data_IF_852307171978
#
_entry.id   IF_852307171978
#
_cell.length_a   1.000
_cell.length_b   1.000
_cell.length_c   1.000
_cell.angle_alpha   90.00
_cell.angle_beta   90.00
_cell.angle_gamma   90.00
#
_symmetry.space_group_name_H-M   'P 1'
#
loop_
_entity.id
_entity.type
_entity.pdbx_description
1 polymer ?
#
# COMPACT_ATOMS: atom_id res chain seq x y z
N UNK A 1 30.34 45.36 -81.51
CA UNK A 1 29.27 45.01 -80.35
C UNK A 1 28.51 43.94 -80.82
N UNK A 2 28.80 42.70 -80.78
CA UNK A 2 27.57 41.69 -80.78
C UNK A 2 28.23 40.70 -79.33
N UNK A 3 26.89 40.46 -78.58
CA UNK A 3 27.18 39.74 -77.67
C UNK A 3 26.98 37.81 -77.88
N UNK A 4 27.97 37.43 -77.46
CA UNK A 4 28.22 35.85 -77.97
C UNK A 4 27.21 35.38 -76.83
N UNK A 5 25.77 34.58 -76.72
CA UNK A 5 25.71 34.01 -75.45
C UNK A 5 26.13 32.56 -75.80
N UNK A 6 26.35 31.68 -74.69
CA UNK A 6 26.90 30.13 -74.32
C UNK A 6 25.60 29.66 -74.00
N UNK A 7 25.52 28.48 -74.98
CA UNK A 7 24.08 27.80 -74.31
C UNK A 7 24.64 26.66 -73.41
N UNK A 8 24.95 26.50 -72.03
CA UNK A 8 25.02 25.56 -71.22
C UNK A 8 24.26 24.31 -71.19
N UNK A 9 24.39 23.56 -71.60
CA UNK A 9 23.20 21.82 -71.32
C UNK A 9 23.13 21.58 -70.22
N UNK A 10 22.62 21.87 -69.41
CA UNK A 10 22.55 21.01 -67.78
C UNK A 10 21.47 19.32 -67.55
N UNK A 11 22.50 18.39 -68.15
CA UNK A 11 22.10 17.33 -67.81
C UNK A 11 21.49 16.86 -66.33
N UNK A 12 20.12 16.77 -66.87
CA UNK A 12 19.36 16.61 -64.59
C UNK A 12 19.81 14.67 -64.74
N UNK A 13 20.57 14.38 -63.97
CA UNK A 13 20.34 13.06 -63.21
C UNK A 13 19.81 12.99 -62.26
N UNK A 14 18.33 12.43 -62.31
CA UNK A 14 17.41 11.94 -61.78
C UNK A 14 17.99 10.64 -60.68
N UNK A 15 18.63 11.03 -59.07
CA UNK A 15 18.29 10.61 -58.37
C UNK A 15 17.36 10.16 -57.73
N UNK A 16 16.67 8.88 -57.90
CA UNK A 16 15.28 8.40 -57.14
C UNK A 16 15.97 7.76 -55.48
N UNK A 17 15.66 9.14 -54.54
CA UNK A 17 15.99 8.41 -53.19
C UNK A 17 14.75 7.64 -52.86
N UNK A 18 15.02 6.73 -53.04
CA UNK A 18 13.56 5.40 -52.17
C UNK A 18 13.81 6.05 -50.37
N UNK A 19 12.47 6.37 -50.30
CA UNK A 19 12.01 6.97 -48.98
C UNK A 19 11.53 5.70 -48.23
N UNK A 20 13.26 5.52 -47.62
CA UNK A 20 12.68 3.58 -46.26
C UNK A 20 11.79 5.18 -45.18
N UNK A 21 10.81 4.96 -45.57
CA UNK A 21 9.90 5.24 -44.52
C UNK A 21 10.43 4.67 -42.79
N UNK A 22 11.05 5.36 -41.97
CA UNK A 22 10.97 4.66 -40.57
C UNK A 22 10.14 4.55 -40.37
N UNK A 23 9.51 3.27 -40.12
CA UNK A 23 8.47 2.82 -39.10
C UNK A 23 8.91 3.57 -37.43
N UNK A 24 8.70 4.54 -37.35
CA UNK A 24 9.05 4.82 -35.69
C UNK A 24 7.79 4.46 -34.89
N UNK A 25 8.38 3.06 -34.30
CA UNK A 25 7.43 2.64 -33.23
C UNK A 25 6.90 3.36 -32.50
N UNK A 26 5.91 4.39 -32.19
CA UNK A 26 5.59 5.30 -30.90
C UNK A 26 5.63 4.14 -30.00
N UNK A 27 6.62 4.43 -28.98
CA UNK A 27 7.01 3.79 -27.78
C UNK A 27 6.00 3.88 -26.90
N UNK A 28 4.81 3.13 -26.32
CA UNK A 28 3.79 2.90 -25.64
C UNK A 28 4.51 4.07 -24.54
N UNK A 29 3.84 4.49 -24.13
CA UNK A 29 4.38 5.43 -22.76
C UNK A 29 3.90 4.07 -21.53
N UNK A 30 4.54 3.84 -21.07
CA UNK A 30 4.18 3.13 -19.83
C UNK A 30 3.21 3.54 -18.80
N UNK A 31 1.85 2.74 -18.61
CA UNK A 31 0.63 3.35 -17.74
C UNK A 31 1.31 3.72 -16.61
N UNK A 32 2.81 2.69 -15.48
CA UNK A 32 3.53 3.05 -14.53
C UNK A 32 4.72 3.11 -14.61
N UNK A 33 5.78 3.78 -13.78
CA UNK A 33 6.83 4.09 -14.08
C UNK A 33 7.09 2.64 -13.24
N UNK A 34 8.80 2.02 -13.88
CA UNK A 34 9.56 1.44 -12.65
C UNK A 34 10.02 1.67 -11.61
N UNK A 35 9.52 1.65 -10.14
CA UNK A 35 10.10 1.97 -9.49
C UNK A 35 11.30 1.87 -8.85
N UNK A 36 11.88 2.56 -7.89
CA UNK A 36 13.28 2.27 -7.45
C UNK A 36 13.20 1.64 -5.92
N UNK A 37 14.26 0.69 -5.81
CA UNK A 37 14.08 0.72 -4.36
C UNK A 37 13.72 -0.66 -4.17
N UNK A 38 12.48 -1.13 -4.64
CA UNK A 38 11.56 -2.59 -4.80
C UNK A 38 12.37 -4.12 -4.11
N UNK A 39 13.02 -3.53 -3.76
CA UNK A 39 13.58 -4.70 -3.14
C UNK A 39 14.15 -5.89 -3.98
N UNK A 40 14.51 -7.07 -3.99
CA UNK A 40 14.77 -8.17 -4.96
C UNK A 40 14.23 -9.30 -4.56
N UNK A 41 12.73 -9.16 -4.06
CA UNK A 41 11.60 -10.62 -4.37
C UNK A 41 11.42 -10.52 -5.74
N UNK A 42 10.97 -12.04 -5.91
CA UNK A 42 11.02 -12.52 -7.36
C UNK A 42 10.16 -13.57 -7.48
N UNK A 43 8.82 -13.52 -8.37
CA UNK A 43 8.11 -14.54 -7.92
C UNK A 43 7.91 -15.06 -9.51
N UNK A 44 8.98 -16.17 -10.17
CA UNK A 44 8.85 -16.41 -11.68
C UNK A 44 7.88 -16.29 -12.08
N UNK A 45 7.21 -16.32 -13.50
CA UNK A 45 6.25 -16.39 -13.92
C UNK A 45 6.37 -16.99 -15.99
N UNK A 46 5.21 -17.36 -16.43
CA UNK A 46 5.15 -17.63 -17.82
C UNK A 46 5.23 -16.34 -18.36
N UNK A 47 6.09 -15.35 -18.51
CA UNK A 47 6.04 -14.19 -19.46
C UNK A 47 7.21 -14.44 -20.67
N UNK A 48 6.83 -13.94 -21.63
CA UNK A 48 7.74 -13.76 -22.91
C UNK A 48 8.18 -12.96 -22.97
N UNK A 49 7.66 -11.41 -22.13
CA UNK A 49 9.03 -10.12 -22.05
C UNK A 49 8.90 -10.15 -20.80
N UNK A 50 10.69 -10.11 -20.77
CA UNK A 50 11.61 -9.60 -19.35
C UNK A 50 10.71 -9.20 -18.65
N UNK A 51 10.64 -7.46 -19.22
CA UNK A 51 10.13 -6.31 -18.81
C UNK A 51 8.94 -6.88 -18.11
N UNK A 52 7.73 -7.41 -18.82
CA UNK A 52 6.53 -7.74 -18.38
C UNK A 52 6.74 -8.58 -16.55
N UNK A 53 7.71 -9.40 -16.40
CA UNK A 53 8.06 -9.85 -15.49
C UNK A 53 8.80 -9.13 -14.43
N UNK A 54 9.32 -7.96 -14.87
CA UNK A 54 10.08 -6.96 -13.98
C UNK A 54 8.73 -5.89 -13.27
N UNK A 55 7.50 -5.52 -14.34
CA UNK A 55 6.47 -5.57 -13.72
C UNK A 55 5.56 -6.14 -13.12
N UNK A 56 5.84 -7.31 -13.32
CA UNK A 56 4.58 -8.84 -12.31
C UNK A 56 5.55 -8.68 -10.83
N UNK A 57 6.87 -8.43 -11.07
CA UNK A 57 7.28 -8.46 -8.98
C UNK A 57 7.24 -7.31 -8.62
N UNK A 58 6.99 -6.10 -9.19
CA UNK A 58 6.67 -4.51 -8.46
C UNK A 58 5.29 -4.57 -8.03
N UNK A 59 4.54 -5.10 -8.91
CA UNK A 59 3.27 -5.08 -8.79
C UNK A 59 2.73 -5.96 -7.24
N UNK A 60 3.57 -7.12 -7.37
CA UNK A 60 3.37 -7.83 -6.04
C UNK A 60 3.81 -7.66 -4.87
N UNK A 61 5.20 -6.89 -4.96
CA UNK A 61 5.36 -6.26 -3.70
C UNK A 61 5.25 -5.05 -3.31
N UNK A 62 4.65 -4.37 -4.34
CA UNK A 62 3.26 -3.70 -3.78
C UNK A 62 2.72 -3.77 -3.22
N UNK A 63 1.55 -5.18 -4.01
CA UNK A 63 0.36 -5.75 -3.15
C UNK A 63 0.70 -6.03 -1.93
N UNK A 64 1.81 -6.58 -1.64
CA UNK A 64 2.73 -6.75 0.02
C UNK A 64 2.38 -5.93 0.50
N UNK A 65 2.61 -4.81 0.57
CA UNK A 65 2.80 -2.85 0.90
C UNK A 65 1.44 -2.51 0.53
N UNK A 66 0.43 -3.31 0.66
CA UNK A 66 -0.77 -2.89 0.70
C UNK A 66 -1.02 -1.53 -0.31
N UNK A 67 -0.24 -0.61 -1.18
CA UNK A 67 -0.72 0.04 -2.29
C UNK A 67 -0.74 -0.65 -3.70
N UNK A 68 -1.97 -0.92 -2.95
CA UNK A 68 -2.81 -1.91 -4.36
C UNK A 68 -2.88 -1.14 -5.99
N UNK A 69 -3.52 0.28 -5.58
CA UNK A 69 -3.37 1.33 -7.14
C UNK A 69 -2.46 1.10 -7.68
N UNK A 70 -1.28 1.32 -7.05
CA UNK A 70 0.11 1.11 -8.12
C UNK A 70 0.65 -0.19 -8.36
N UNK A 71 -0.08 -1.38 -7.40
CA UNK A 71 0.37 -2.72 -7.74
C UNK A 71 -0.45 -2.97 -9.10
N UNK A 72 -1.67 -2.79 -9.28
CA UNK A 72 -2.91 -2.85 -10.64
C UNK A 72 -1.94 -2.14 -11.75
N UNK A 73 -1.71 -0.59 -11.56
CA UNK A 73 -0.80 0.03 -12.23
C UNK A 73 0.23 -0.71 -13.27
N UNK A 74 0.84 -1.32 -12.29
CA UNK A 74 2.38 -2.41 -12.66
C UNK A 74 1.68 -3.43 -13.45
N UNK A 75 0.64 -4.25 -12.76
CA UNK A 75 0.33 -5.65 -13.50
C UNK A 75 -0.76 -4.88 -15.03
N UNK A 76 -1.08 -3.74 -14.73
CA UNK A 76 -1.60 -3.70 -16.30
C UNK A 76 -0.67 -3.42 -16.96
N UNK A 77 0.64 -2.41 -17.08
CA UNK A 77 1.57 -2.56 -17.63
C UNK A 77 2.43 -4.28 -18.21
N UNK A 78 2.38 -4.80 -17.35
CA UNK A 78 2.58 -6.03 -17.79
C UNK A 78 1.82 -6.87 -18.17
N UNK A 79 0.63 -6.90 -18.54
CA UNK A 79 -0.31 -6.84 -19.76
C UNK A 79 -0.20 -6.57 -20.92
N UNK A 80 0.20 -5.10 -20.80
CA UNK A 80 0.30 -4.27 -22.04
C UNK A 80 1.40 -4.61 -22.99
N UNK A 81 2.64 -5.32 -22.14
CA UNK A 81 3.72 -5.54 -22.82
C UNK A 81 3.53 -6.98 -23.17
N UNK A 82 2.71 -7.85 -22.21
CA UNK A 82 2.53 -9.41 -22.39
C UNK A 82 1.15 -9.75 -22.37
N UNK A 83 -0.16 -9.30 -23.33
CA UNK A 83 -1.31 -9.84 -23.16
C UNK A 83 -2.03 -11.21 -23.42
N UNK A 84 -0.69 -12.14 -23.06
CA UNK A 84 -1.37 -13.55 -22.93
C UNK A 84 -0.88 -13.92 -21.29
N UNK A 85 0.19 -12.90 -20.75
CA UNK A 85 0.64 -13.49 -19.68
C UNK A 85 -0.54 -13.75 -18.83
N UNK A 86 -0.90 -14.68 -18.39
CA UNK A 86 -2.14 -15.19 -17.52
C UNK A 86 -1.48 -14.92 -16.21
N UNK A 87 -0.59 -15.06 -15.78
CA UNK A 87 -0.27 -14.09 -14.41
C UNK A 87 -0.29 -12.73 -14.05
N UNK A 88 -0.02 -12.22 -15.20
CA UNK A 88 -0.36 -10.84 -15.13
C UNK A 88 -1.88 -10.30 -14.60
N UNK A 89 -2.50 -10.94 -15.62
CA UNK A 89 -3.68 -11.07 -15.22
C UNK A 89 -4.80 -11.16 -13.93
N UNK A 90 -3.94 -12.60 -13.34
CA UNK A 90 -4.33 -12.93 -12.14
C UNK A 90 -3.67 -11.82 -11.43
N UNK A 91 -2.60 -11.09 -11.13
CA UNK A 91 -2.07 -10.00 -10.41
C UNK A 91 -2.94 -9.12 -10.45
N UNK A 92 -3.47 -8.55 -11.54
CA UNK A 92 -4.23 -7.20 -11.58
C UNK A 92 -5.95 -7.79 -10.63
N UNK A 93 -6.53 -8.87 -11.04
CA UNK A 93 -7.50 -9.53 -10.57
C UNK A 93 -6.80 -9.52 -8.91
N UNK A 94 -6.12 -9.97 -8.25
CA UNK A 94 -5.74 -9.75 -7.13
C UNK A 94 -5.57 -8.72 -6.08
N UNK A 95 -5.29 -7.69 -6.74
CA UNK A 95 -5.38 -6.40 -6.46
C UNK A 95 -6.21 -5.75 -6.34
N UNK A 96 -7.52 -5.32 -7.11
CA UNK A 96 -8.48 -5.43 -7.01
C UNK A 96 -9.77 -5.87 -5.83
N UNK A 97 -9.62 -7.21 -5.46
CA UNK A 97 -9.77 -7.58 -4.72
C UNK A 97 -9.51 -6.67 -3.11
N UNK A 98 -10.34 -7.61 -1.82
CA UNK A 98 -10.10 -6.55 -0.69
C UNK A 98 -8.99 -7.44 0.27
N UNK A 99 -8.43 -6.37 1.26
CA UNK A 99 -7.54 -6.73 1.83
C UNK A 99 -7.81 -6.47 3.53
N UNK A 100 -6.97 -6.55 4.62
CA UNK A 100 -7.09 -6.70 5.80
C UNK A 100 -7.78 -5.03 6.17
N UNK A 101 -7.17 -4.48 5.34
CA UNK A 101 -7.71 -2.95 5.65
C UNK A 101 -8.80 -1.76 5.22
N UNK A 102 -8.96 -3.13 3.26
CA UNK A 102 -9.77 -1.99 2.75
C UNK A 102 -10.85 -3.25 2.57
N UNK A 103 -12.17 -3.18 2.32
CA UNK A 103 -13.22 -4.10 1.49
C UNK A 103 -13.01 -3.61 0.00
N UNK A 104 -13.47 -4.39 -0.67
CA UNK A 104 -13.42 -4.47 -2.31
C UNK A 104 -14.48 -3.65 -2.63
N UNK A 105 -14.06 -2.44 -3.39
CA UNK A 105 -14.78 -1.79 -4.57
C UNK A 105 -15.85 -1.91 -5.03
N UNK A 106 -16.90 -1.49 -5.36
CA UNK A 106 -17.93 -2.25 -5.97
C UNK A 106 -17.76 -1.77 -7.58
N UNK A 107 -17.29 -0.87 -7.47
CA UNK A 107 -16.59 -0.13 -9.05
C UNK A 107 -14.91 -1.38 -9.50
N UNK A 108 -15.11 -1.52 -8.81
CA UNK A 108 -13.39 -2.48 -9.09
C UNK A 108 -13.63 -4.36 -9.64
N UNK A 109 -15.25 -4.60 -9.01
CA UNK A 109 -15.79 -5.61 -9.54
C UNK A 109 -15.75 -6.03 -11.23
N UNK A 110 -16.51 -5.27 -11.91
CA UNK A 110 -16.70 -5.79 -13.14
C UNK A 110 -14.80 -5.73 -13.75
N UNK A 111 -14.02 -5.18 -13.89
CA UNK A 111 -12.37 -4.78 -13.89
C UNK A 111 -11.67 -6.67 -13.72
N UNK A 112 -11.98 -6.37 -12.11
CA UNK A 112 -11.31 -7.83 -11.14
C UNK A 112 -11.72 -9.41 -11.78
N UNK A 113 -13.36 -9.22 -12.21
CA UNK A 113 -14.28 -10.24 -12.66
C UNK A 113 -13.19 -10.35 -14.38
N UNK A 114 -12.89 -9.24 -15.16
CA UNK A 114 -12.99 -9.46 -16.41
C UNK A 114 -11.31 -9.97 -16.16
N UNK A 115 -10.29 -9.29 -15.63
CA UNK A 115 -8.97 -10.03 -15.52
C UNK A 115 -8.86 -11.23 -15.07
N UNK A 116 -9.55 -12.22 -13.81
CA UNK A 116 -9.70 -13.06 -13.55
C UNK A 116 -10.10 -14.25 -14.44
N UNK A 117 -11.33 -13.83 -15.21
CA UNK A 117 -11.75 -14.55 -16.26
C UNK A 117 -10.86 -14.57 -17.50
N UNK A 118 -10.08 -13.24 -17.34
CA UNK A 118 -8.98 -13.27 -18.95
C UNK A 118 -7.64 -14.62 -18.12
N UNK A 119 -7.21 -14.23 -17.18
CA UNK A 119 -6.52 -15.40 -16.27
C UNK A 119 -6.55 -16.90 -17.01
N UNK A 120 -8.15 -17.30 -16.73
CA UNK A 120 -8.30 -18.16 -16.80
C UNK A 120 -8.62 -19.43 -17.64
N UNK A 121 -9.06 -18.44 -19.32
CA UNK A 121 -8.81 -18.62 -20.72
C UNK A 121 -7.09 -18.46 -20.78
N UNK A 122 -6.37 -18.14 -20.55
CA UNK A 122 -4.78 -18.21 -21.06
C UNK A 122 -4.40 -19.49 -20.08
N UNK A 123 -4.91 -19.65 -18.99
CA UNK A 123 -4.23 -21.21 -18.05
C UNK A 123 -3.70 -22.08 -18.66
N UNK A 124 -4.54 -22.34 -19.41
CA UNK A 124 -3.88 -23.91 -20.26
C UNK A 124 -2.19 -23.60 -21.25
N UNK A 125 -1.91 -22.55 -21.00
CA UNK A 125 -0.22 -22.08 -21.29
C UNK A 125 0.29 -22.10 -19.71
N UNK A 126 0.06 -21.70 -19.02
CA UNK A 126 0.75 -21.82 -17.99
C UNK A 126 1.40 -23.02 -17.01
N UNK A 127 2.02 -22.75 -16.22
CA UNK A 127 3.03 -24.11 -15.52
C UNK A 127 1.85 -24.14 -14.62
N UNK A 128 1.54 -25.90 -13.55
CA UNK A 128 0.69 -25.96 -13.23
C UNK A 128 0.33 -25.38 -11.83
N UNK A 129 1.56 -24.77 -11.08
CA UNK A 129 1.57 -23.73 -9.82
C UNK A 129 0.79 -22.51 -10.44
N UNK A 130 1.09 -22.15 -11.60
CA UNK A 130 0.64 -20.56 -11.91
C UNK A 130 -1.23 -21.38 -12.54
N UNK A 131 -1.42 -21.93 -12.67
CA UNK A 131 -3.01 -22.85 -12.97
C UNK A 131 -3.87 -22.85 -11.70
N UNK A 132 -3.30 -23.35 -10.56
CA UNK A 132 -3.37 -23.47 -9.18
C UNK A 132 -3.80 -21.90 -8.34
N UNK A 133 -2.72 -21.06 -8.74
CA UNK A 133 -2.88 -19.91 -8.08
C UNK A 133 -4.24 -19.02 -8.94
N UNK A 134 -4.32 -19.01 -10.49
CA UNK A 134 -5.35 -18.73 -10.91
C UNK A 134 -6.66 -19.55 -10.66
N UNK A 135 -6.55 -20.60 -10.51
CA UNK A 135 -8.38 -21.46 -10.44
C UNK A 135 -8.33 -20.71 -8.76
N UNK A 136 -7.33 -21.07 -8.04
CA UNK A 136 -8.15 -20.59 -6.31
C UNK A 136 -8.84 -19.08 -6.13
N UNK A 137 -7.61 -18.07 -7.30
CA UNK A 137 -8.17 -16.40 -7.44
C UNK A 137 -9.64 -16.55 -7.72
N UNK A 138 -10.29 -17.29 -8.55
CA UNK A 138 -11.36 -17.66 -9.47
C UNK A 138 -12.41 -17.81 -8.45
N UNK A 139 -12.41 -18.52 -7.04
CA UNK A 139 -13.65 -18.50 -6.36
C UNK A 139 -13.71 -17.18 -5.27
N UNK A 140 -12.50 -16.12 -5.75
CA UNK A 140 -13.09 -15.00 -4.90
C UNK A 140 -13.91 -14.05 -5.49
N UNK A 141 -14.27 -14.21 -7.07
CA UNK A 141 -15.37 -13.17 -7.60
C UNK A 141 -16.47 -13.26 -8.35
N UNK A 142 -17.19 -12.23 -8.81
CA UNK A 142 -18.43 -12.80 -9.35
C UNK A 142 -18.73 -11.45 -10.18
N UNK A 143 -19.26 -11.16 -11.21
CA UNK A 143 -19.78 -10.38 -12.31
C UNK A 143 -20.12 -9.45 -11.72
N UNK A 144 -20.93 -9.58 -10.39
CA UNK A 144 -22.05 -8.53 -9.70
C UNK A 144 -21.48 -7.98 -8.14
N UNK A 145 -21.45 -6.80 -8.02
CA UNK A 145 -20.91 -6.78 -6.59
C UNK A 145 -22.11 -7.03 -5.54
N UNK A 146 -21.59 -7.79 -4.31
CA UNK A 146 -22.27 -8.40 -3.25
C UNK A 146 -21.93 -7.81 -2.01
N UNK A 147 -23.10 -7.32 -1.00
CA UNK A 147 -23.27 -6.87 0.59
C UNK A 147 -22.06 -8.11 1.22
N UNK A 148 -22.53 -9.13 1.20
CA UNK A 148 -21.35 -9.53 1.90
C UNK A 148 -20.63 -11.32 0.88
N UNK A 149 -19.24 -11.12 1.00
CA UNK A 149 -18.24 -11.51 0.57
C UNK A 149 -18.27 -13.08 0.97
N UNK A 150 -18.32 -12.79 2.53
CA UNK A 150 -17.91 -14.18 3.07
C UNK A 150 -17.62 -15.34 3.04
N UNK A 151 -18.85 -15.88 2.14
CA UNK A 151 -18.23 -17.83 1.44
C UNK A 151 -17.48 -17.38 0.34
N UNK A 152 -17.19 -16.04 -0.34
CA UNK A 152 -16.15 -15.98 -1.55
C UNK A 152 -14.69 -15.95 -0.76
N UNK A 153 -14.81 -15.40 0.15
CA UNK A 153 -13.32 -15.12 0.88
C UNK A 153 -12.68 -16.14 1.74
N UNK A 154 -14.17 -17.13 1.76
CA UNK A 154 -13.45 -18.65 2.61
C UNK A 154 -13.30 -19.83 1.45
N UNK A 155 -14.02 -19.13 0.98
CA UNK A 155 -13.86 -20.42 -0.84
C UNK A 155 -12.17 -20.08 -1.54
N UNK A 156 -11.96 -18.75 -1.24
CA UNK A 156 -10.98 -18.48 -1.57
C UNK A 156 -9.75 -18.66 -0.66
N UNK A 157 -9.77 -18.88 0.67
CA UNK A 157 -8.48 -19.09 1.98
C UNK A 157 -8.80 -20.31 1.65
N UNK A 158 -10.06 -21.55 1.42
CA UNK A 158 -9.48 -22.95 1.22
C UNK A 158 -8.97 -23.17 0.20
N UNK A 159 -9.14 -22.88 -1.26
CA UNK A 159 -8.59 -23.20 -2.63
C UNK A 159 -7.07 -22.93 -2.33
N UNK A 160 -6.67 -21.61 -1.84
CA UNK A 160 -5.08 -21.30 -1.37
C UNK A 160 -4.64 -22.24 -0.29
N UNK A 161 -5.35 -22.45 0.56
CA UNK A 161 -4.74 -23.80 1.42
C UNK A 161 -4.24 -25.29 0.32
N UNK A 162 -5.41 -25.47 -0.25
CA UNK A 162 -4.99 -26.43 -1.30
C UNK A 162 -3.91 -26.64 -2.29
N UNK A 163 -3.46 -25.40 -2.55
CA UNK A 163 -2.44 -24.93 -3.23
C UNK A 163 -1.01 -24.84 -2.60
N UNK A 164 -1.15 -24.39 -1.38
CA UNK A 164 0.13 -24.71 -0.33
C UNK A 164 0.07 -26.05 -0.26
N UNK A 165 -0.49 -26.94 -0.29
CA UNK A 165 -0.70 -28.27 -0.17
C UNK A 165 0.27 -29.20 -0.91
N UNK A 166 -0.40 -28.70 -2.44
CA UNK A 166 0.31 -29.18 -3.85
C UNK A 166 2.14 -28.46 -4.09
N UNK A 167 1.94 -27.40 -3.81
CA UNK A 167 3.10 -26.71 -3.69
C UNK A 167 3.81 -26.20 -2.47
N UNK A 168 4.23 -26.63 -1.74
CA UNK A 168 4.61 -26.60 -0.35
C UNK A 168 6.17 -25.55 -0.19
N UNK A 169 6.50 -26.10 -1.25
CA UNK A 169 8.11 -24.83 -1.36
C UNK A 169 7.85 -23.57 -1.90
N UNK A 170 6.24 -23.63 -2.59
CA UNK A 170 5.85 -22.17 -3.00
C UNK A 170 5.70 -20.82 -1.83
N UNK A 171 6.30 -20.44 -1.18
CA UNK A 171 6.32 -19.43 0.04
C UNK A 171 5.48 -18.06 -0.47
N UNK A 172 5.36 -17.90 -1.87
CA UNK A 172 4.78 -16.79 -2.12
C UNK A 172 3.11 -17.46 -1.69
N UNK A 173 3.01 -18.79 -2.41
CA UNK A 173 1.43 -19.10 -2.19
C UNK A 173 0.92 -19.52 -0.80
N UNK A 174 1.78 -19.93 -0.16
CA UNK A 174 1.60 -19.39 1.72
C UNK A 174 1.61 -18.22 2.05
N UNK A 175 2.45 -17.30 1.75
CA UNK A 175 2.17 -15.96 2.47
C UNK A 175 0.71 -15.36 1.69
N UNK A 176 -0.16 -15.49 0.57
CA UNK A 176 -1.29 -15.39 0.11
C UNK A 176 -2.31 -15.92 1.11
N UNK A 177 -2.06 -17.05 0.96
CA UNK A 177 -3.32 -18.15 1.78
C UNK A 177 -3.11 -17.47 3.55
N UNK A 178 -1.96 -16.74 3.92
CA UNK A 178 -2.13 -16.38 5.15
C UNK A 178 -2.58 -15.26 5.25
N UNK A 179 -2.74 -14.53 3.93
CA UNK A 179 -3.66 -13.21 3.74
C UNK A 179 -5.14 -13.30 3.65
N UNK A 180 -5.34 -14.85 2.90
CA UNK A 180 -6.55 -14.93 2.47
C UNK A 180 -7.44 -15.08 4.15
N UNK A 181 -6.44 -15.67 5.24
CA UNK A 181 -7.27 -16.40 6.06
C UNK A 181 -7.06 -14.81 6.64
N UNK A 182 -6.34 -14.18 6.81
CA UNK A 182 -6.41 -13.17 7.60
C UNK A 182 -7.67 -11.92 7.04
N UNK A 183 -8.25 -11.81 5.59
CA UNK A 183 -9.28 -11.46 5.00
C UNK A 183 -10.58 -12.13 5.55
N UNK A 184 -10.35 -13.50 6.16
CA UNK A 184 -11.62 -13.47 6.58
C UNK A 184 -12.26 -12.91 7.67
N UNK A 185 -11.21 -12.19 8.66
CA UNK A 185 -11.28 -12.13 10.12
C UNK A 185 -10.67 -10.45 10.06
N UNK A 186 -10.50 -9.81 9.62
CA UNK A 186 -10.08 -8.15 9.77
C UNK A 186 -9.99 -8.07 10.92
N UNK A 187 -8.52 -8.16 11.23
CA UNK A 187 -8.51 -7.73 12.57
C UNK A 187 -8.88 -8.31 13.87
N UNK A 188 -9.52 -9.46 13.41
CA UNK A 188 -10.32 -9.92 14.52
C UNK A 188 -9.59 -11.30 14.91
N UNK A 189 -8.15 -11.55 15.21
CA UNK A 189 -7.13 -12.20 15.01
C UNK A 189 -7.00 -13.28 16.74
N UNK A 190 -7.37 -12.00 18.25
CA UNK A 190 -6.97 -12.64 19.31
C UNK A 190 -8.72 -12.86 20.08
N UNK A 191 -8.35 -13.29 21.05
CA UNK A 191 -9.64 -13.22 21.60
C UNK A 191 -9.59 -12.19 22.82
N UNK A 192 -10.53 -11.81 23.92
CA UNK A 192 -10.05 -10.86 24.89
C UNK A 192 -9.09 -11.26 25.99
N UNK A 193 -8.74 -12.76 26.15
CA UNK A 193 -7.97 -12.96 27.49
C UNK A 193 -6.34 -13.63 26.17
N UNK A 194 -6.22 -12.57 25.23
CA UNK A 194 -4.99 -12.53 24.71
C UNK A 194 -4.53 -13.70 23.51
N UNK A 195 -5.72 -14.66 23.88
CA UNK A 195 -4.83 -16.28 22.90
C UNK A 195 -5.57 -16.03 21.74
N UNK A 196 -4.48 -16.40 20.82
CA UNK A 196 -5.31 -15.84 19.15
C UNK A 196 -6.13 -17.35 18.95
N UNK A 197 -7.08 -16.68 18.00
CA UNK A 197 -8.25 -17.26 17.23
C UNK A 197 -7.75 -18.73 16.45
N UNK A 198 -8.24 -19.44 16.47
CA UNK A 198 -7.60 -20.67 15.26
C UNK A 198 -7.63 -20.98 14.38
N UNK A 199 -7.99 -19.83 13.27
CA UNK A 199 -7.57 -19.56 12.13
C UNK A 199 -6.15 -18.82 11.90
N UNK A 200 -6.21 -17.36 13.00
CA UNK A 200 -4.93 -16.38 13.50
C UNK A 200 -3.60 -17.22 14.11
N UNK A 201 -4.19 -18.34 14.83
CA UNK A 201 -3.04 -19.33 14.84
C UNK A 201 -2.15 -19.99 13.57
N UNK A 202 -3.18 -20.59 12.61
CA UNK A 202 -2.66 -21.11 11.16
C UNK A 202 -1.80 -19.97 10.23
N UNK A 203 -2.14 -18.50 10.64
CA UNK A 203 -1.74 -17.81 10.07
C UNK A 203 -0.29 -17.45 10.62
N UNK A 204 -0.11 -17.32 12.14
CA UNK A 204 1.59 -16.99 12.61
C UNK A 204 2.00 -18.76 12.65
N UNK A 205 1.83 -19.79 12.42
CA UNK A 205 2.04 -20.91 12.12
C UNK A 205 2.91 -20.57 10.83
N UNK A 206 1.78 -20.36 9.47
CA UNK A 206 2.70 -20.21 8.52
C UNK A 206 3.56 -19.09 8.33
N UNK A 207 3.04 -18.08 8.66
CA UNK A 207 4.05 -17.03 8.48
C UNK A 207 5.79 -16.92 9.14
N UNK A 208 5.31 -18.01 10.39
CA UNK A 208 6.41 -18.15 11.07
C UNK A 208 7.49 -18.97 10.05
N UNK A 209 6.68 -20.27 9.59
CA UNK A 209 7.30 -21.07 8.78
C UNK A 209 8.07 -21.06 7.55
N UNK A 210 7.48 -19.50 6.87
CA UNK A 210 7.78 -18.80 5.91
C UNK A 210 9.13 -18.08 6.16
N UNK A 211 9.23 -17.19 7.26
CA UNK A 211 10.18 -16.71 7.76
C UNK A 211 11.83 -17.74 8.21
N UNK A 212 11.31 -18.79 8.80
CA UNK A 212 12.42 -19.30 8.73
C UNK A 212 12.96 -20.28 7.71
N UNK A 213 12.08 -20.44 6.71
CA UNK A 213 12.98 -21.17 5.41
C UNK A 213 13.77 -19.47 4.64
N UNK A 214 13.06 -18.31 4.78
CA UNK A 214 13.20 -17.05 3.78
C UNK A 214 12.77 -15.74 4.65
N UNK A 215 13.94 -15.41 5.30
CA UNK A 215 13.77 -14.70 6.46
C UNK A 215 13.17 -13.64 6.34
N UNK A 216 14.02 -13.03 4.52
CA UNK A 216 13.71 -11.92 4.04
C UNK A 216 12.52 -11.86 2.68
N UNK A 217 11.68 -12.31 3.27
CA UNK A 217 10.43 -12.69 2.43
C UNK A 217 9.37 -11.50 2.84
N UNK A 218 9.57 -9.97 1.87
CA UNK A 218 8.98 -8.57 2.39
C UNK A 218 7.44 -9.23 2.88
N UNK A 219 6.93 -9.83 2.06
CA UNK A 219 4.75 -10.49 2.77
C UNK A 219 5.09 -10.96 3.99
N UNK A 220 6.07 -11.90 4.02
CA UNK A 220 5.61 -12.62 5.22
C UNK A 220 5.92 -12.08 6.23
N UNK A 221 7.14 -11.23 6.88
CA UNK A 221 7.41 -10.29 8.00
C UNK A 221 6.77 -9.51 7.51
N UNK A 222 5.39 -8.48 6.46
CA UNK A 222 4.63 -7.53 6.85
C UNK A 222 3.47 -8.07 7.50
N UNK A 223 2.91 -9.29 6.97
CA UNK A 223 1.86 -9.77 7.39
C UNK A 223 1.78 -10.25 8.83
N UNK A 224 2.84 -10.74 8.97
CA UNK A 224 3.31 -11.50 10.92
C UNK A 224 3.21 -10.16 12.17
N UNK A 225 4.03 -9.10 11.50
CA UNK A 225 3.64 -8.00 12.15
C UNK A 225 2.37 -7.57 12.87
N UNK A 226 1.71 -7.01 11.53
CA UNK A 226 0.08 -7.34 11.74
C UNK A 226 -1.05 -8.27 12.24
N UNK A 227 -0.33 -9.76 12.38
CA UNK A 227 -0.66 -10.68 13.59
C UNK A 227 -0.31 -10.39 14.31
N UNK A 228 0.46 -10.36 14.87
CA UNK A 228 1.09 -10.33 16.46
C UNK A 228 1.13 -8.81 16.75
N UNK A 229 1.16 -7.62 16.41
CA UNK A 229 1.00 -6.25 16.67
C UNK A 229 0.34 -6.25 18.35
N UNK A 230 -0.84 -6.95 18.23
CA UNK A 230 -1.91 -6.14 19.34
C UNK A 230 -1.59 -6.84 20.81
N UNK A 231 -0.80 -8.35 20.88
CA UNK A 231 -0.95 -8.92 21.80
C UNK A 231 0.47 -9.46 22.29
N UNK A 232 1.27 -9.80 21.12
CA UNK A 232 2.17 -10.50 20.96
C UNK A 232 3.41 -9.61 20.39
N UNK A 233 3.73 -8.35 20.31
CA UNK A 233 4.54 -7.57 19.55
C UNK A 233 5.99 -7.93 19.63
N UNK A 234 6.70 -8.74 20.84
CA UNK A 234 8.28 -8.95 21.33
C UNK A 234 8.52 -9.83 20.35
N UNK A 235 7.41 -11.12 19.45
CA UNK A 235 7.69 -12.28 18.62
C UNK A 235 8.31 -11.17 17.16
N UNK A 236 7.54 -10.36 16.95
CA UNK A 236 8.18 -9.67 15.55
C UNK A 236 9.24 -8.57 15.85
N UNK A 237 9.85 -8.70 16.44
CA UNK A 237 11.18 -7.42 16.92
C UNK A 237 11.79 -8.05 15.26
N UNK A 238 12.42 -9.09 15.43
CA UNK A 238 13.28 -9.72 14.16
C UNK A 238 12.59 -9.40 12.74
N UNK A 239 11.32 -9.28 12.93
CA UNK A 239 10.64 -9.16 11.34
C UNK A 239 10.84 -7.56 11.03
N UNK A 240 10.20 -6.76 12.40
CA UNK A 240 10.55 -5.43 11.75
C UNK A 240 11.64 -4.78 11.60
N UNK A 241 13.06 -5.51 12.47
CA UNK A 241 14.29 -4.98 11.87
C UNK A 241 14.73 -5.58 10.79
N UNK A 242 14.28 -6.36 9.99
CA UNK A 242 14.37 -6.92 8.49
C UNK A 242 13.58 -6.07 7.76
N UNK A 243 12.37 -5.85 7.96
CA UNK A 243 11.24 -5.92 6.77
C UNK A 243 11.79 -4.10 6.44
N UNK A 244 11.90 -2.78 7.26
CA UNK A 244 12.69 -1.72 6.68
C UNK A 244 13.26 -1.46 5.92
N UNK A 245 14.18 -2.70 5.70
CA UNK A 245 15.41 -2.60 4.65
C UNK A 245 14.79 -3.26 3.56
N UNK A 246 13.98 -4.23 3.61
CA UNK A 246 13.87 -4.80 2.19
C UNK A 246 13.72 -4.69 1.30
N UNK A 247 12.56 -3.64 1.35
CA UNK A 247 12.22 -2.63 0.11
C UNK A 247 11.59 -0.81 0.43
N UNK A 248 13.14 -0.65 0.49
CA UNK A 248 13.43 0.73 0.87
C UNK A 248 12.79 2.01 -0.12
N UNK A 249 12.02 1.24 -0.95
CA UNK A 249 11.33 1.78 -2.17
C UNK A 249 9.24 1.63 -2.09
N UNK A 250 9.26 1.83 -0.58
CA UNK A 250 7.66 1.12 -0.42
C UNK A 250 7.22 1.70 0.75
N UNK A 251 6.53 3.02 0.83
CA UNK A 251 6.85 3.71 2.18
C UNK A 251 6.03 2.78 3.24
N UNK A 252 4.94 1.83 3.28
CA UNK A 252 4.17 1.23 3.92
C UNK A 252 5.22 0.34 4.34
N UNK A 253 5.85 -0.29 4.00
CA UNK A 253 6.67 -1.64 4.13
C UNK A 253 7.93 -0.89 4.97
N UNK A 254 8.31 0.36 4.64
CA UNK A 254 9.47 1.06 5.48
C UNK A 254 8.84 1.53 6.90
N UNK A 255 7.66 2.14 6.75
CA UNK A 255 7.23 2.09 8.21
C UNK A 255 6.53 1.28 9.34
N UNK A 256 6.21 0.00 8.72
CA UNK A 256 5.83 -0.80 9.33
C UNK A 256 5.97 -1.23 10.61
N UNK A 257 7.47 -1.60 10.70
CA UNK A 257 8.37 -1.54 11.64
C UNK A 257 7.94 -0.84 13.50
N UNK A 258 7.43 0.54 12.75
CA UNK A 258 7.01 1.00 13.84
C UNK A 258 6.14 0.80 14.61
N UNK A 259 5.27 0.14 14.05
CA UNK A 259 4.38 -0.87 14.37
C UNK A 259 4.15 -1.37 15.37
N UNK A 260 5.45 -2.17 15.42
CA UNK A 260 6.27 -3.03 16.95
C UNK A 260 6.98 -2.24 17.27
N UNK A 261 8.13 -1.23 16.96
CA UNK A 261 8.78 -0.39 18.06
C UNK A 261 8.11 0.72 19.18
N UNK A 262 6.94 1.16 18.32
CA UNK A 262 6.19 1.61 19.80
C UNK A 262 5.10 1.10 20.99
N UNK A 263 5.57 -0.57 20.68
CA UNK A 263 5.03 -1.30 21.41
C UNK A 263 5.70 -1.80 22.40
N UNK A 264 7.25 -1.57 22.04
CA UNK A 264 8.12 -2.37 22.84
C UNK A 264 8.90 -1.31 22.90
N UNK A 265 8.50 0.25 23.13
CA UNK A 265 9.37 1.06 23.72
C UNK A 265 10.38 1.65 22.97
N UNK A 266 10.90 1.15 21.98
CA UNK A 266 11.80 2.00 21.15
C UNK A 266 11.30 2.92 19.79
N UNK A 267 10.98 4.02 20.86
CA UNK A 267 10.18 5.69 20.17
C UNK A 267 11.22 5.79 19.08
N UNK A 268 12.33 5.80 19.21
CA UNK A 268 13.44 6.54 18.41
C UNK A 268 13.80 5.91 17.09
N UNK A 269 13.66 4.86 17.29
CA UNK A 269 13.49 3.61 16.03
C UNK A 269 12.19 3.75 15.08
N UNK A 270 10.92 4.10 16.04
CA UNK A 270 10.06 3.80 15.49
C UNK A 270 9.67 5.73 14.67
N UNK A 271 10.13 6.45 15.49
CA UNK A 271 10.54 8.21 14.39
C UNK A 271 11.63 7.46 13.44
N UNK A 272 12.42 7.52 13.44
CA UNK A 272 13.51 7.34 12.18
C UNK A 272 12.49 6.87 11.34
N UNK A 273 11.75 5.58 11.40
CA UNK A 273 11.18 4.31 10.53
C UNK A 273 10.13 5.50 9.93
N UNK A 274 9.37 5.85 10.66
CA UNK A 274 8.30 6.91 9.69
C UNK A 274 8.62 8.21 9.37
N UNK A 275 9.84 8.48 9.59
CA UNK A 275 10.48 10.00 8.50
C UNK A 275 10.64 9.34 7.74
N UNK A 276 11.51 8.11 7.36
CA UNK A 276 11.64 7.19 5.68
C UNK A 276 10.89 7.11 5.34
N UNK A 277 9.67 6.73 5.73
CA UNK A 277 8.31 6.03 5.30
C UNK A 277 7.93 7.32 4.33
N UNK A 278 7.68 8.67 5.16
CA UNK A 278 7.52 10.05 5.25
C UNK A 278 8.14 10.04 3.74
N UNK A 279 9.48 10.51 3.85
CA UNK A 279 10.03 10.72 2.67
C UNK A 279 10.00 9.75 1.16
N UNK A 280 9.81 8.45 1.79
CA UNK A 280 9.50 7.71 0.44
C UNK A 280 8.33 8.02 -0.04
N UNK A 281 7.56 8.18 0.55
CA UNK A 281 6.00 8.52 -0.03
C UNK A 281 6.15 10.12 -0.81
N UNK A 282 6.43 10.66 -0.03
CA UNK A 282 6.36 12.02 -1.11
C UNK A 282 7.33 11.91 -2.63
N UNK A 283 8.11 11.00 -2.57
CA UNK A 283 8.60 10.45 -3.59
C UNK A 283 8.25 9.73 -4.68
N UNK A 284 7.12 9.31 -4.27
CA UNK A 284 6.45 8.58 -4.91
C UNK A 284 5.00 9.09 -5.49
N UNK A 285 4.52 10.10 -4.45
CA UNK A 285 3.29 11.24 -5.04
C UNK A 285 4.05 11.77 -6.23
N UNK A 286 5.20 12.35 -6.07
CA UNK A 286 6.35 13.07 -7.25
C UNK A 286 6.21 12.13 -8.42
N UNK A 287 6.32 11.23 -8.36
CA UNK A 287 6.46 10.25 -9.76
C UNK A 287 5.54 9.46 -10.20
N UNK A 288 4.58 9.24 -9.30
CA UNK A 288 3.36 8.51 -9.51
C UNK A 288 1.68 9.27 -9.99
N UNK A 289 1.78 10.04 -9.18
CA UNK A 289 0.77 11.32 -9.09
C UNK A 289 -0.99 10.24 -7.89
N UNK A 290 0.10 9.69 -6.72
CA UNK A 290 -0.61 8.91 -6.06
C UNK A 290 -1.99 9.00 -5.91
N UNK A 291 -3.14 8.21 -6.22
CA UNK A 291 -4.23 7.55 -6.59
C UNK A 291 -4.93 6.70 -5.16
N UNK A 292 -6.01 6.84 -4.96
CA UNK A 292 -6.85 5.58 -4.23
C UNK A 292 -6.71 6.17 -2.93
N UNK A 293 -6.82 5.00 -1.62
CA UNK A 293 -6.48 4.96 -0.91
C UNK A 293 -5.25 5.25 0.21
N UNK A 294 -4.35 5.27 -0.63
CA UNK A 294 -2.97 5.38 -0.02
C UNK A 294 -2.45 6.29 0.22
N UNK A 295 -2.91 7.27 -0.73
CA UNK A 295 -2.20 9.02 0.08
C UNK A 295 -3.32 9.35 0.99
N UNK A 296 -4.59 8.98 1.03
CA UNK A 296 -5.71 9.67 2.04
C UNK A 296 -5.45 8.85 3.37
N UNK A 297 -5.19 7.57 3.37
CA UNK A 297 -5.09 6.89 5.30
C UNK A 297 -3.56 6.56 5.15
N UNK A 298 -2.51 5.47 4.03
CA UNK A 298 -1.10 5.38 4.79
C UNK A 298 -0.58 6.83 5.12
N UNK A 299 0.06 7.47 4.13
CA UNK A 299 0.49 8.56 4.64
C UNK A 299 0.29 9.49 5.72
N UNK A 300 -0.75 10.01 6.05
CA UNK A 300 -1.22 10.92 6.96
C UNK A 300 -1.16 9.63 8.21
N UNK A 301 -1.19 8.17 8.19
CA UNK A 301 -1.12 7.47 9.38
C UNK A 301 0.71 7.46 9.59
N UNK A 302 1.13 7.69 8.58
CA UNK A 302 3.05 7.52 8.95
C UNK A 302 3.45 8.53 9.58
N UNK A 303 2.49 10.32 9.45
CA UNK A 303 2.38 11.44 10.14
C UNK A 303 2.01 10.84 11.70
N UNK A 304 1.01 10.44 11.74
CA UNK A 304 0.35 10.25 12.89
C UNK A 304 1.28 9.48 14.06
N UNK A 305 2.19 7.90 13.27
CA UNK A 305 2.86 7.58 14.06
C UNK A 305 4.06 8.39 14.50
N UNK A 306 4.82 9.01 13.44
CA UNK A 306 5.36 9.76 13.59
C UNK A 306 5.79 11.02 15.00
N UNK A 307 4.81 11.56 14.93
CA UNK A 307 3.65 12.17 16.16
C UNK A 307 3.70 11.46 17.39
N UNK A 308 2.95 10.00 17.31
CA UNK A 308 3.04 9.66 18.46
C UNK A 308 4.73 9.20 19.38
N UNK A 309 5.06 8.65 18.60
CA UNK A 309 6.67 8.32 18.91
C UNK A 309 7.57 9.34 19.03
N UNK A 310 7.53 10.65 18.68
CA UNK A 310 8.23 11.83 19.34
C UNK A 310 7.86 12.45 20.41
N UNK A 311 6.53 12.14 20.54
CA UNK A 311 5.67 12.57 21.92
C UNK A 311 6.47 11.97 23.05
N UNK A 312 5.79 10.38 22.69
CA UNK A 312 6.67 9.68 23.66
C UNK A 312 7.97 9.66 23.73
N UNK A 313 9.08 9.97 22.90
CA UNK A 313 10.34 10.34 23.18
C UNK A 313 10.40 11.49 23.84
N UNK A 314 10.08 12.68 23.55
CA UNK A 314 9.63 14.02 24.45
C UNK A 314 10.39 14.92 23.45
N UNK A 315 10.00 14.66 22.05
CA UNK A 315 10.97 15.76 21.05
C UNK A 315 9.36 16.46 20.74
N UNK A 316 9.65 17.52 21.53
CA UNK A 316 8.65 18.23 21.17
C UNK A 316 8.92 19.36 19.88
N UNK A 317 9.97 19.35 19.41
CA UNK A 317 9.71 19.75 18.11
C UNK A 317 9.76 18.80 16.59
N UNK A 318 9.95 18.08 16.98
CA UNK A 318 9.56 16.55 15.83
C UNK A 318 7.96 16.28 16.02
N UNK A 319 7.47 16.62 17.43
CA UNK A 319 6.35 16.01 17.42
C UNK A 319 5.00 16.80 17.13
N UNK A 320 5.71 18.27 17.63
CA UNK A 320 4.83 19.54 16.59
C UNK A 320 4.33 19.68 15.38
N UNK A 321 5.89 19.61 14.69
CA UNK A 321 5.91 19.53 13.25
C UNK A 321 5.21 18.29 12.78
N UNK A 322 5.04 17.21 12.98
CA UNK A 322 4.68 15.60 12.76
C UNK A 322 2.86 16.05 12.85
N UNK A 323 2.69 16.97 14.39
CA UNK A 323 0.94 16.87 14.43
C UNK A 323 0.58 18.09 13.20
N UNK A 324 1.37 19.25 13.00
CA UNK A 324 0.62 20.25 12.11
C UNK A 324 0.61 19.75 10.61
N UNK A 325 1.72 19.11 10.43
CA UNK A 325 1.53 18.33 8.81
C UNK A 325 0.92 17.30 8.45
N UNK A 326 0.21 16.14 10.09
CA UNK A 326 -0.75 15.15 9.95
C UNK A 326 -1.90 16.57 9.66
N UNK A 327 -2.11 17.18 10.44
CA UNK A 327 -3.66 18.07 10.83
C UNK A 327 -3.68 18.61 9.24
N UNK A 328 -2.83 19.01 8.31
CA UNK A 328 -2.28 20.16 6.79
C UNK A 328 -3.39 18.97 5.70
N UNK A 329 -2.88 17.57 6.23
CA UNK A 329 -3.21 16.46 4.74
C UNK A 329 -4.84 16.39 4.84
N UNK A 330 -5.67 16.87 6.17
CA UNK A 330 -7.12 16.45 5.90
C UNK A 330 -7.81 17.21 5.41
N UNK A 331 -8.96 16.57 4.85
CA UNK A 331 -9.40 17.31 3.55
C UNK A 331 -10.46 17.67 4.49
N UNK A 332 -11.29 19.21 4.48
CA UNK A 332 -12.05 19.54 5.29
C UNK A 332 -13.49 19.56 4.75
N UNK A 333 -13.50 18.93 3.51
CA UNK A 333 -15.02 17.96 3.69
C UNK A 333 -14.71 16.36 3.52
N UNK A 334 -13.95 16.19 2.86
CA UNK A 334 -14.21 14.42 3.63
C UNK A 334 -14.23 13.96 5.40
N UNK A 335 -13.58 14.84 5.47
CA UNK A 335 -13.49 14.38 7.37
C UNK A 335 -14.81 14.24 7.63
N UNK A 336 -16.09 15.04 7.33
CA UNK A 336 -17.54 15.10 7.12
C UNK A 336 -18.50 13.72 6.46
N UNK A 337 -17.85 13.02 5.88
CA UNK A 337 -18.39 12.31 4.90
C UNK A 337 -18.17 10.77 6.02
N UNK A 338 -19.46 10.06 5.90
CA UNK A 338 -19.91 8.75 6.77
C UNK A 338 -18.61 7.70 6.37
N UNK A 339 -17.87 7.35 7.58
CA UNK A 339 -16.69 6.22 7.66
C UNK A 339 -15.54 7.12 7.73
N UNK A 340 -15.35 8.24 7.90
CA UNK A 340 -14.27 9.56 7.77
C UNK A 340 -13.84 9.97 8.95
N UNK A 341 -14.31 9.50 10.21
CA UNK A 341 -14.52 9.99 10.93
C UNK A 341 -12.61 10.28 12.17
N UNK A 342 -11.52 8.88 11.10
CA UNK A 342 -9.96 9.35 11.81
C UNK A 342 -9.82 10.78 11.27
N UNK A 343 -10.20 10.91 9.86
CA UNK A 343 -10.06 12.37 9.53
C UNK A 343 -10.03 13.52 10.96
N UNK A 344 -11.18 13.79 11.19
CA UNK A 344 -11.19 14.15 12.43
C UNK A 344 -10.46 14.28 13.79
N UNK A 345 -10.32 12.87 14.11
CA UNK A 345 -9.55 12.64 14.74
C UNK A 345 -7.30 13.14 14.31
N UNK A 346 -7.11 13.03 12.82
CA UNK A 346 -6.48 13.88 12.30
C UNK A 346 -6.24 15.50 12.90
N UNK A 347 -7.10 15.75 12.73
CA UNK A 347 -7.05 17.65 12.67
C UNK A 347 -6.93 17.93 13.75
N UNK A 348 -7.22 17.14 15.23
CA UNK A 348 -7.10 17.57 16.53
C UNK A 348 -5.49 17.25 17.15
N UNK A 349 -5.01 16.39 16.23
CA UNK A 349 -4.18 16.36 17.07
C UNK A 349 -3.40 16.87 17.40
N UNK A 350 -3.15 18.36 17.11
CA UNK A 350 -2.11 19.33 17.29
C UNK A 350 -2.31 19.65 18.85
N UNK A 351 -3.77 19.60 18.93
CA UNK A 351 -4.28 19.70 20.54
C UNK A 351 -3.73 18.88 21.62
N UNK A 352 -3.58 17.58 21.01
CA UNK A 352 -2.67 16.71 22.17
C UNK A 352 -1.20 17.06 22.02
N UNK A 353 -0.77 17.65 21.11
CA UNK A 353 0.95 18.14 21.29
C UNK A 353 1.06 18.81 22.04
N UNK A 354 -0.10 20.28 22.28
CA UNK A 354 0.29 21.24 22.59
C UNK A 354 -0.19 21.17 24.54
N UNK A 355 -0.93 20.10 24.97
CA UNK A 355 -1.27 19.50 25.80
C UNK A 355 -0.37 19.51 26.80
N UNK A 356 0.16 17.94 25.48
CA UNK A 356 1.82 17.36 26.16
C UNK A 356 2.97 17.72 26.74
N UNK A 357 2.87 19.45 25.97
CA UNK A 357 4.04 20.26 26.26
C UNK A 357 3.47 21.46 26.75
N UNK A 358 2.54 21.31 27.71
CA UNK A 358 1.99 22.63 28.16
C UNK A 358 2.14 23.83 27.66
N UNK A 359 1.35 24.04 26.43
CA UNK A 359 1.93 25.03 25.54
C UNK A 359 0.22 25.70 25.63
N UNK A 360 -0.35 26.10 27.08
CA UNK A 360 -1.43 26.23 27.24
C UNK A 360 -2.19 27.77 26.52
N UNK A 361 -1.06 28.81 26.65
CA UNK A 361 -1.55 30.15 25.43
C UNK A 361 -1.77 30.04 24.10
N UNK A 362 -1.11 28.93 23.59
CA UNK A 362 -1.60 28.91 22.39
C UNK A 362 -2.68 27.97 22.31
N UNK A 363 -3.25 27.06 23.38
CA UNK A 363 -4.33 26.45 23.30
C UNK A 363 -5.73 27.42 23.23
N UNK A 364 -5.50 28.28 24.14
CA UNK A 364 -6.77 29.00 24.40
C UNK A 364 -6.82 30.38 23.46
N UNK A 365 -5.51 30.52 22.55
CA UNK A 365 -5.38 31.42 21.15
C UNK A 365 -5.65 30.57 20.25
N UNK A 366 -6.28 29.19 20.05
CA UNK A 366 -6.65 28.70 18.94
C UNK A 366 -8.21 28.58 18.83
N UNK A 367 -8.52 29.06 17.72
CA UNK A 367 -9.80 29.53 17.51
C UNK A 367 -11.03 27.86 17.58
N UNK A 368 -12.34 28.06 17.80
CA UNK A 368 -13.33 26.85 18.08
C UNK A 368 -13.39 26.36 16.52
N UNK A 369 -13.48 24.69 16.85
CA UNK A 369 -13.74 24.48 15.51
C UNK A 369 -15.21 24.33 14.73
N UNK A 370 -15.41 24.32 13.54
CA UNK A 370 -16.47 24.82 12.88
C UNK A 370 -17.80 23.94 14.21
N UNK A 371 -18.99 24.28 13.53
CA UNK A 371 -20.26 23.69 14.92
C UNK A 371 -20.70 22.50 14.49
N UNK A 372 -20.26 22.02 13.35
CA UNK A 372 -20.90 20.54 12.32
C UNK A 372 -20.22 19.57 13.29
N UNK A 373 -18.74 19.88 13.92
CA UNK A 373 -17.87 19.32 13.66
C UNK A 373 -17.70 18.44 15.11
N UNK A 374 -18.70 17.88 15.79
CA UNK A 374 -18.46 17.43 17.57
C UNK A 374 -17.55 17.03 18.47
N UNK A 375 -17.03 16.08 17.65
CA UNK A 375 -15.43 15.23 18.43
C UNK A 375 -14.29 16.78 18.18
N UNK A 376 -14.15 17.45 17.30
CA UNK A 376 -12.82 18.39 17.23
C UNK A 376 -13.70 19.41 18.19
N UNK A 377 -14.52 19.96 18.39
CA UNK A 377 -15.20 21.00 19.15
C UNK A 377 -15.12 20.36 20.71
N UNK A 378 -15.56 19.06 20.72
CA UNK A 378 -15.53 18.49 22.27
C UNK A 378 -13.70 18.34 22.82
N UNK A 379 -13.35 18.12 22.16
CA UNK A 379 -11.62 18.06 22.01
C UNK A 379 -11.23 19.94 22.37
N UNK A 380 -11.16 20.75 22.08
CA UNK A 380 -11.01 21.81 21.71
C UNK A 380 -11.57 22.32 23.07
N UNK A 381 -12.28 21.99 23.61
CA UNK A 381 -13.14 22.39 24.77
C UNK A 381 -12.35 21.72 26.38
N UNK A 382 -12.53 20.42 25.90
CA UNK A 382 -11.00 18.97 26.93
C UNK A 382 -10.17 20.27 26.48
N UNK A 383 -9.21 20.52 25.73
CA UNK A 383 -7.91 20.78 25.75
C UNK A 383 -7.95 22.49 26.54
N UNK A 384 -9.03 23.38 26.27
CA UNK A 384 -8.71 24.87 27.04
C UNK A 384 -9.32 24.64 28.70
N UNK A 385 -9.76 23.48 28.90
CA UNK A 385 -10.27 23.24 30.22
C UNK A 385 -9.07 22.65 31.10
N UNK A 386 -8.46 21.85 30.99
CA UNK A 386 -7.00 21.77 30.36
C UNK A 386 -5.91 22.98 31.37
N UNK A 387 -6.05 23.68 30.00
CA UNK A 387 -5.35 24.93 30.24
C UNK A 387 -5.44 26.21 30.88
N UNK A 388 -7.02 26.37 31.04
CA UNK A 388 -7.30 27.18 32.12
C UNK A 388 -6.91 26.86 33.69
N UNK A 389 -7.40 25.51 33.55
CA UNK A 389 -6.79 24.73 35.07
C UNK A 389 -5.32 24.99 35.32
N UNK A 390 -4.55 24.69 34.16
CA UNK A 390 -3.51 24.61 34.25
C UNK A 390 -2.45 25.69 34.81
N UNK A 391 -3.26 27.32 34.47
CA UNK A 391 -2.96 28.79 34.93
C UNK A 391 -3.82 29.16 36.03
N UNK A 392 -4.65 28.42 36.56
CA UNK A 392 -5.19 28.59 37.91
C UNK A 392 -6.89 29.06 37.28
N UNK A 393 -7.13 29.34 36.67
CA UNK A 393 -8.90 29.97 36.21
C UNK A 393 -9.38 29.09 35.99
N UNK A 394 -9.84 28.38 37.33
CA UNK A 394 -10.62 27.30 37.61
C UNK A 394 -11.57 27.27 37.18
N UNK A 395 -12.77 28.87 37.64
CA UNK A 395 -13.77 29.49 37.51
C UNK A 395 -14.27 28.85 35.89
N UNK A 396 -12.96 29.06 34.62
CA UNK A 396 -12.96 28.99 33.16
C UNK A 396 -13.25 27.38 32.73
N UNK A 397 -12.25 27.01 33.57
CA UNK A 397 -12.19 25.62 33.24
C UNK A 397 -13.44 24.86 33.16
#
# INVERSE_FOLDING_TARGET
>A
MKRLQIFILSVLFTVSLGWFGSVSSKAIQPTAPLLTGMGTHHHTIKAKSPLAQRYFDQGLVLAYGFNHAEAARSFRQAIKLDPNCAMCNWGLAYVLGPNINAKMEDDAVPESYTAIKRAVQLAGNSTESEQAYINALAKRYTDKPLEDRSQLDLAYAEAMKQLTQQFPNDLDAATIYAEALMDTMPWDYWTQEGEPKPEAQKVIDTLESIMEQSPDHPGANHLYIHAVEAVKPQQAISAADRLGKLVPGSGHLVHMPSHIYIRVGRYHDAAVANQKAIAVDNNYITQCHAQGIYPLAYMPHNHHFLWFAATMEGDRKLATEAAKNLAAMVDPQMMREPGMGTLQHFSIVPFFTMIRFGQWDKILATPQPEADLKYPTGIWHYARGLAFNAQGEIVKA
#
